data_IF_208759161200
#
_entry.id   IF_208759161200
#
_cell.length_a   1.000
_cell.length_b   1.000
_cell.length_c   1.000
_cell.angle_alpha   90.00
_cell.angle_beta   90.00
_cell.angle_gamma   90.00
#
_symmetry.space_group_name_H-M   'P 1'
#
loop_
_entity.id
_entity.type
_entity.pdbx_description
1 polymer ?
#
# COMPACT_ATOMS: atom_id res chain seq x y z
N UNK A 1 34.02 5.88 6.14
CA UNK A 1 33.08 5.50 5.99
C UNK A 1 32.62 6.60 5.07
N UNK A 2 32.15 6.38 3.61
CA UNK A 2 31.44 7.31 2.65
C UNK A 2 30.34 7.36 3.57
N UNK A 3 29.82 8.36 4.46
CA UNK A 3 28.52 9.15 3.98
C UNK A 3 28.36 9.33 2.92
N UNK A 4 26.76 8.51 2.44
CA UNK A 4 26.28 9.72 0.95
C UNK A 4 24.83 10.15 1.84
N UNK A 5 24.99 11.28 1.49
CA UNK A 5 24.11 12.61 1.37
C UNK A 5 22.53 11.79 0.37
N UNK A 6 21.69 11.89 1.00
CA UNK A 6 20.38 11.81 0.25
C UNK A 6 19.40 12.90 0.56
N UNK A 7 19.39 13.39 -0.43
CA UNK A 7 18.21 14.87 -0.60
C UNK A 7 16.96 14.24 -1.12
N UNK A 8 15.93 14.68 0.08
CA UNK A 8 14.41 14.63 -0.69
C UNK A 8 14.21 15.97 -0.77
N UNK A 9 13.46 16.73 -2.27
CA UNK A 9 12.66 17.51 -2.61
C UNK A 9 11.19 17.18 -2.20
N UNK A 10 10.97 17.72 -1.08
CA UNK A 10 9.34 17.85 -1.23
C UNK A 10 8.79 18.82 -1.52
N UNK A 11 7.35 19.26 -2.36
CA UNK A 11 6.69 20.19 -2.94
C UNK A 11 6.64 21.77 -1.82
N UNK A 12 7.21 22.83 -2.10
CA UNK A 12 6.82 23.74 -1.09
C UNK A 12 5.50 24.46 -0.45
N UNK A 13 4.31 23.18 -1.22
CA UNK A 13 2.98 23.93 -1.64
C UNK A 13 2.44 23.33 -0.64
N UNK A 14 2.93 22.21 0.18
CA UNK A 14 2.10 21.21 0.55
C UNK A 14 2.39 21.83 2.28
N UNK A 15 0.93 22.41 3.36
CA UNK A 15 1.64 22.97 3.85
C UNK A 15 1.66 21.95 5.59
N UNK A 16 1.82 20.78 4.92
CA UNK A 16 1.77 19.69 5.95
C UNK A 16 3.02 18.86 6.50
N UNK A 17 4.06 19.40 5.73
CA UNK A 17 5.07 18.35 5.99
C UNK A 17 6.03 19.71 6.66
N UNK A 18 6.71 19.26 8.01
CA UNK A 18 8.01 19.68 8.65
C UNK A 18 9.14 20.14 7.75
N UNK A 19 9.87 21.09 7.95
CA UNK A 19 10.85 21.76 7.00
C UNK A 19 12.08 20.40 6.46
N UNK A 20 12.40 20.73 5.48
CA UNK A 20 13.62 20.38 4.51
C UNK A 20 14.58 20.00 6.21
N UNK A 21 14.90 18.72 6.11
CA UNK A 21 15.91 18.56 6.49
C UNK A 21 16.84 17.13 6.20
N UNK A 22 18.32 18.23 5.73
CA UNK A 22 19.54 17.03 5.16
C UNK A 22 19.57 15.87 6.05
N UNK A 23 19.50 14.86 5.56
CA UNK A 23 19.57 13.60 6.59
C UNK A 23 21.06 12.74 6.15
N UNK A 24 21.69 12.71 7.14
CA UNK A 24 22.91 11.95 6.46
C UNK A 24 22.90 10.30 6.87
N UNK A 25 22.89 9.25 6.14
CA UNK A 25 22.72 7.77 6.59
C UNK A 25 24.56 7.44 6.80
N UNK A 26 24.27 6.44 7.57
CA UNK A 26 25.61 5.38 7.78
C UNK A 26 25.36 3.81 6.48
N UNK A 27 26.34 4.14 6.06
CA UNK A 27 26.01 2.10 5.07
C UNK A 27 25.15 1.78 6.12
N UNK A 28 25.86 1.05 7.57
CA UNK A 28 25.13 0.37 8.30
C UNK A 28 24.03 0.69 8.34
N UNK A 29 23.50 2.10 8.53
CA UNK A 29 21.94 2.35 9.17
C UNK A 29 21.13 1.74 7.32
N UNK A 30 21.83 2.27 6.11
CA UNK A 30 21.14 1.61 5.43
C UNK A 30 21.17 0.47 5.12
N UNK A 31 21.56 -0.31 5.49
CA UNK A 31 21.80 -2.28 5.67
C UNK A 31 20.85 -2.66 6.46
N UNK A 32 21.00 -1.93 7.37
CA UNK A 32 19.86 -2.46 8.83
C UNK A 32 18.62 -2.34 8.22
N UNK A 33 17.92 -1.52 7.18
CA UNK A 33 16.54 -0.97 6.57
C UNK A 33 16.61 -1.71 5.44
N UNK A 34 17.65 -2.15 4.80
CA UNK A 34 17.88 -2.86 3.35
C UNK A 34 17.81 -4.36 3.71
N UNK A 35 18.88 -4.72 4.07
CA UNK A 35 19.41 -6.12 4.46
C UNK A 35 18.50 -7.12 5.62
N UNK A 36 17.38 -6.73 5.77
CA UNK A 36 15.86 -7.63 6.43
C UNK A 36 15.34 -8.07 5.27
N UNK A 37 15.84 -8.12 4.31
CA UNK A 37 14.96 -9.29 2.89
C UNK A 37 15.41 -8.76 1.37
N UNK A 38 16.02 -9.71 0.90
CA UNK A 38 16.02 -9.64 -0.51
C UNK A 38 14.64 -9.08 -1.67
N UNK A 39 13.73 -9.00 -0.32
CA UNK A 39 12.44 -8.58 -1.21
C UNK A 39 12.41 -7.31 -1.04
N UNK A 40 11.71 -6.67 -2.10
CA UNK A 40 11.32 -5.42 -2.06
C UNK A 40 10.16 -5.02 -0.90
N UNK A 41 10.78 -4.32 0.12
CA UNK A 41 9.79 -3.75 1.06
C UNK A 41 9.49 -2.35 0.95
N UNK A 42 7.93 -1.89 0.77
CA UNK A 42 7.45 -0.34 0.26
C UNK A 42 7.53 0.40 2.10
N UNK A 43 8.28 1.51 1.90
CA UNK A 43 8.37 2.63 3.04
C UNK A 43 7.13 3.62 2.75
N UNK A 44 6.21 3.66 3.96
CA UNK A 44 5.19 4.79 3.84
C UNK A 44 5.38 5.75 4.32
N UNK A 45 5.24 7.36 4.32
CA UNK A 45 5.55 7.87 5.02
C UNK A 45 3.70 8.14 6.14
N UNK A 46 3.60 8.19 7.16
CA UNK A 46 2.22 8.60 7.66
C UNK A 46 2.53 10.27 8.13
N UNK A 47 1.34 11.10 7.69
CA UNK A 47 1.15 12.33 8.21
C UNK A 47 0.96 12.87 8.97
N UNK A 48 -0.17 11.67 9.80
CA UNK A 48 -0.86 11.46 11.26
C UNK A 48 0.17 11.56 12.93
N UNK A 49 1.12 10.96 12.51
CA UNK A 49 2.56 11.22 13.59
C UNK A 49 3.85 11.23 13.08
N UNK A 50 3.99 11.74 11.62
CA UNK A 50 5.27 11.84 11.08
C UNK A 50 6.50 10.76 11.17
N UNK A 51 6.09 9.36 11.28
CA UNK A 51 6.76 8.31 11.16
C UNK A 51 6.76 7.31 9.52
N UNK A 52 7.74 6.87 9.34
CA UNK A 52 7.51 5.71 8.00
C UNK A 52 7.44 4.24 8.89
N UNK A 53 6.55 3.96 8.06
CA UNK A 53 5.59 2.41 8.15
C UNK A 53 6.86 1.89 6.85
N UNK A 54 7.42 0.19 7.47
CA UNK A 54 6.97 -0.67 6.94
C UNK A 54 6.57 -1.84 6.96
N UNK A 55 6.75 -2.90 6.02
CA UNK A 55 6.33 -4.25 6.40
C UNK A 55 7.08 -5.34 5.95
N UNK A 56 7.89 -6.25 7.26
CA UNK A 56 8.82 -7.26 6.63
C UNK A 56 7.94 -8.25 6.24
N UNK A 57 8.01 -9.32 5.23
CA UNK A 57 7.89 -10.96 4.88
C UNK A 57 6.90 -12.00 6.05
N UNK A 58 8.14 -11.40 7.11
CA UNK A 58 7.71 -12.27 8.12
C UNK A 58 6.44 -12.05 8.99
N UNK A 59 5.83 -10.85 8.18
CA UNK A 59 4.98 -10.00 8.94
C UNK A 59 4.90 -8.75 9.84
N UNK A 60 6.29 -8.47 10.50
CA UNK A 60 6.20 -7.69 10.99
C UNK A 60 6.17 -6.65 10.13
N UNK A 61 5.36 -5.46 10.92
CA UNK A 61 5.53 -4.28 10.44
C UNK A 61 6.34 -3.20 11.81
N UNK A 62 7.26 -2.36 10.82
CA UNK A 62 7.85 -1.32 11.73
C UNK A 62 7.89 -0.22 12.11
N UNK A 63 7.41 1.18 13.09
CA UNK A 63 7.39 2.19 12.81
C UNK A 63 9.09 2.75 12.89
N UNK A 64 9.40 3.49 11.69
CA UNK A 64 10.69 4.27 11.69
C UNK A 64 10.82 5.25 12.24
N UNK A 65 11.88 6.29 13.01
CA UNK A 65 11.58 7.86 13.27
C UNK A 65 12.41 8.36 11.75
N UNK A 66 12.03 8.76 11.30
CA UNK A 66 12.41 9.42 9.99
C UNK A 66 13.65 10.70 10.06
N UNK A 67 14.14 10.82 11.19
CA UNK A 67 15.07 12.01 11.88
C UNK A 67 16.86 11.01 12.78
N UNK A 68 15.62 10.24 12.87
CA UNK A 68 17.01 8.92 13.81
C UNK A 68 17.21 8.10 13.14
N UNK A 69 16.49 7.23 11.92
CA UNK A 69 16.08 5.82 11.33
C UNK A 69 16.28 4.86 12.73
N UNK A 70 16.30 5.08 13.81
CA UNK A 70 15.72 4.26 14.65
C UNK A 70 14.34 3.53 14.56
N UNK A 71 14.31 2.34 14.14
CA UNK A 71 13.04 1.30 14.02
C UNK A 71 12.58 0.67 15.31
N UNK A 72 11.25 0.29 15.57
CA UNK A 72 10.83 -0.78 16.37
C UNK A 72 9.48 -1.45 15.57
N UNK A 73 9.56 -2.79 15.98
CA UNK A 73 8.39 -3.24 15.29
C UNK A 73 6.86 -3.11 16.21
N UNK A 74 5.87 -2.50 16.01
CA UNK A 74 4.74 -2.15 16.45
C UNK A 74 3.82 -3.43 16.25
N UNK A 75 3.29 -4.27 15.83
CA UNK A 75 2.57 -5.10 15.29
C UNK A 75 3.33 -6.78 14.51
N UNK A 76 2.84 -7.67 14.98
CA UNK A 76 2.95 -9.23 14.18
C UNK A 76 1.86 -9.17 13.16
N UNK A 77 1.93 -9.02 12.14
CA UNK A 77 0.65 -9.79 11.17
C UNK A 77 0.93 -10.86 10.56
N UNK A 78 0.21 -11.09 9.48
CA UNK A 78 0.32 -12.56 9.08
C UNK A 78 1.39 -12.80 8.12
N UNK A 79 2.41 -13.52 7.97
CA UNK A 79 3.55 -13.85 7.12
C UNK A 79 2.74 -13.46 5.37
N UNK A 80 4.15 -13.65 4.59
CA UNK A 80 3.54 -13.67 3.02
C UNK A 80 3.90 -12.28 2.15
N UNK A 81 4.29 -12.24 0.99
CA UNK A 81 4.71 -11.05 0.26
C UNK A 81 3.62 -10.09 0.60
N UNK A 82 4.46 -8.79 0.30
CA UNK A 82 3.61 -7.62 0.39
C UNK A 82 3.84 -6.83 -1.55
N UNK A 83 2.87 -6.13 -1.96
CA UNK A 83 2.89 -5.49 -2.81
C UNK A 83 2.87 -4.32 -3.19
N UNK A 84 1.51 -3.45 -2.19
CA UNK A 84 1.40 -2.57 -2.24
C UNK A 84 0.77 -1.99 -0.48
N UNK A 85 1.34 -0.67 -0.03
CA UNK A 85 1.32 -0.05 0.95
C UNK A 85 0.32 1.16 0.56
N UNK A 86 -0.61 1.75 1.31
CA UNK A 86 -0.42 3.46 1.32
C UNK A 86 -1.14 3.87 2.74
N UNK A 87 -1.13 5.05 3.20
CA UNK A 87 -1.72 5.46 3.96
C UNK A 87 -3.24 6.43 3.24
N UNK A 88 -4.18 6.19 3.95
CA UNK A 88 -5.32 7.18 3.47
C UNK A 88 -5.53 8.30 3.98
N UNK A 89 -5.64 9.44 3.05
CA UNK A 89 -5.00 10.63 3.05
C UNK A 89 -6.64 11.23 4.82
N UNK A 90 -7.71 10.92 3.87
CA UNK A 90 -8.65 11.03 4.86
C UNK A 90 -8.80 10.40 6.59
N UNK A 91 -8.26 9.31 6.39
CA UNK A 91 -8.14 8.59 7.87
C UNK A 91 -6.30 8.44 8.21
N UNK A 92 -5.55 9.21 8.45
CA UNK A 92 -4.09 8.89 8.12
C UNK A 92 -3.74 7.96 9.36
N UNK A 93 -4.44 7.82 10.07
CA UNK A 93 -3.54 6.64 11.04
C UNK A 93 -4.12 5.38 10.56
N UNK A 94 -4.43 4.96 9.38
CA UNK A 94 -4.80 3.22 8.55
C UNK A 94 -3.74 3.46 7.30
N UNK A 95 -3.23 2.36 7.78
CA UNK A 95 -2.04 1.95 6.86
C UNK A 95 -3.17 0.53 6.34
N UNK A 96 -3.08 0.50 4.94
CA UNK A 96 -3.48 -0.72 3.72
C UNK A 96 -2.39 -1.17 3.45
N UNK A 97 -2.89 -2.47 3.37
CA UNK A 97 -1.46 -3.66 2.87
C UNK A 97 -2.06 -4.45 1.80
N UNK A 98 -1.80 -4.83 0.43
CA UNK A 98 -2.17 -5.89 -0.06
C UNK A 98 -1.25 -7.09 -0.07
N UNK A 99 -1.57 -8.15 -0.03
CA UNK A 99 -1.08 -9.29 0.49
C UNK A 99 -1.05 -10.82 -0.74
N UNK A 100 -0.17 -10.72 -1.15
CA UNK A 100 0.02 -12.29 -2.26
C UNK A 100 -0.53 -13.70 -1.81
N UNK A 101 -0.45 -14.32 -2.85
CA UNK A 101 -0.91 -15.91 -2.49
C UNK A 101 -0.53 -16.77 -1.89
N UNK A 102 0.88 -16.58 -1.22
CA UNK A 102 1.55 -17.38 -0.09
C UNK A 102 1.48 -16.64 1.13
N UNK A 103 0.21 -15.92 1.25
CA UNK A 103 -0.11 -15.13 2.92
C UNK A 103 -0.85 -16.49 3.49
N UNK A 104 -1.24 -16.69 4.89
CA UNK A 104 -2.04 -17.39 5.26
C UNK A 104 -3.40 -17.72 4.57
N UNK A 105 -4.34 -18.53 4.06
CA UNK A 105 -5.52 -18.43 3.28
C UNK A 105 -6.43 -17.33 3.94
N UNK A 106 -6.67 -16.91 5.12
CA UNK A 106 -7.46 -16.48 5.56
C UNK A 106 -7.07 -14.52 5.19
N UNK A 107 -5.55 -14.35 4.20
CA UNK A 107 -5.32 -13.20 3.95
C UNK A 107 -4.92 -13.10 2.56
N UNK A 108 -4.58 -13.79 1.77
CA UNK A 108 -4.21 -13.86 0.86
C UNK A 108 -4.86 -13.60 -0.37
N UNK A 109 -4.67 -13.03 -1.38
CA UNK A 109 -5.19 -12.18 -2.71
C UNK A 109 -6.16 -10.92 -1.88
N UNK A 110 -5.23 -10.54 -0.36
CA UNK A 110 -6.48 -9.91 -0.06
C UNK A 110 -5.44 -7.79 0.60
N UNK A 111 -6.45 -7.31 1.01
CA UNK A 111 -6.68 -6.04 1.34
C UNK A 111 -6.94 -5.97 2.66
N UNK A 112 -5.62 -5.17 3.64
CA UNK A 112 -5.86 -5.61 4.91
C UNK A 112 -5.21 -4.12 5.25
N UNK A 113 -6.25 -3.75 6.72
CA UNK A 113 -5.86 -2.48 6.92
C UNK A 113 -5.60 -2.32 8.75
N UNK A 114 -4.47 -1.98 9.44
CA UNK A 114 -3.68 -1.69 10.49
C UNK A 114 -4.12 -0.56 11.22
N UNK A 115 -4.97 -0.02 12.06
CA UNK A 115 -4.93 0.83 12.56
C UNK A 115 -3.55 1.15 13.60
N UNK A 116 -3.69 2.37 13.19
CA UNK A 116 -1.55 2.47 13.76
C UNK A 116 -2.00 3.31 14.97
N UNK A 117 -3.19 3.82 15.43
CA UNK A 117 -3.16 4.21 17.19
C UNK A 117 -3.68 3.15 18.59
N UNK A 118 -4.00 2.59 17.90
CA UNK A 118 -3.92 0.74 18.31
C UNK A 118 -3.24 -0.44 17.80
N UNK A 119 -2.01 -0.24 17.04
CA UNK A 119 -1.53 -1.57 16.31
C UNK A 119 -1.49 -2.68 17.00
N UNK A 120 -1.61 -3.22 18.43
CA UNK A 120 -1.75 -4.25 19.44
C UNK A 120 -2.89 -4.39 19.85
N UNK A 121 -3.47 -3.50 19.77
CA UNK A 121 -5.27 -4.13 20.06
C UNK A 121 -6.00 -4.98 19.50
N UNK A 122 -7.26 -5.63 19.61
CA UNK A 122 -8.51 -6.24 19.14
C UNK A 122 -8.59 -6.16 17.68
N UNK A 123 -8.69 -4.97 17.20
CA UNK A 123 -8.92 -4.02 15.98
C UNK A 123 -7.39 -4.14 15.08
N UNK A 124 -6.67 -4.37 15.27
CA UNK A 124 -5.19 -4.61 14.75
C UNK A 124 -5.03 -4.75 13.46
N UNK A 125 -5.20 -5.88 12.99
CA UNK A 125 -4.50 -6.49 11.61
C UNK A 125 -5.62 -6.72 11.13
N UNK A 126 -6.45 -6.72 9.80
CA UNK A 126 -7.83 -6.62 9.76
C UNK A 126 -8.36 -6.71 8.31
N UNK A 127 -8.54 -7.98 7.68
CA UNK A 127 -9.07 -8.01 6.05
C UNK A 127 -9.89 -7.41 6.07
N UNK A 128 -10.05 -6.43 4.50
CA UNK A 128 -11.66 -5.79 4.19
C UNK A 128 -12.37 -6.34 3.45
N UNK A 129 -11.37 -6.96 2.62
CA UNK A 129 -12.46 -8.11 1.28
C UNK A 129 -12.82 -9.58 1.34
N UNK A 130 -13.52 -9.79 0.79
CA UNK A 130 -13.93 -11.91 0.99
C UNK A 130 -12.28 -12.63 1.23
N UNK A 131 -12.79 -13.24 2.12
CA UNK A 131 -11.58 -14.63 2.22
C UNK A 131 -11.58 -15.49 0.60
N UNK A 132 -11.03 -15.75 -0.32
CA UNK A 132 -11.08 -16.20 -1.19
C UNK A 132 -9.93 -16.78 -2.03
N UNK A 133 -9.77 -17.40 -2.87
CA UNK A 133 -8.80 -17.78 -4.25
C UNK A 133 -8.89 -15.92 -5.06
N UNK A 134 -8.19 -16.59 -6.24
CA UNK A 134 -8.05 -15.74 -7.47
C UNK A 134 -9.15 -15.57 -8.12
N UNK A 135 -10.07 -14.61 -7.92
CA UNK A 135 -11.35 -14.04 -8.55
C UNK A 135 -11.50 -12.77 -8.84
N UNK A 136 -12.66 -12.64 -9.50
CA UNK A 136 -13.42 -11.33 -9.26
C UNK A 136 -14.96 -10.99 -8.95
N UNK A 137 -14.49 -10.10 -8.20
CA UNK A 137 -15.72 -9.86 -7.97
C UNK A 137 -16.10 -8.16 -7.44
N UNK A 138 -17.22 -7.21 -7.89
CA UNK A 138 -17.29 -5.90 -7.53
C UNK A 138 -18.97 -5.89 -6.71
N UNK A 139 -18.51 -4.94 -5.78
CA UNK A 139 -19.48 -4.79 -4.76
C UNK A 139 -19.49 -4.51 -3.49
N UNK A 140 -20.00 -4.96 -2.35
CA UNK A 140 -19.77 -4.22 -0.65
C UNK A 140 -18.36 -4.69 -0.79
N UNK A 141 -17.42 -4.02 -0.27
CA UNK A 141 -15.94 -4.68 -0.12
C UNK A 141 -15.59 -6.01 0.86
N UNK A 142 -17.16 -6.80 1.42
CA UNK A 142 -16.85 -7.77 2.59
C UNK A 142 -16.73 -8.82 1.35
N UNK A 143 -17.75 -8.31 0.07
CA UNK A 143 -18.37 -9.36 -0.82
C UNK A 143 -17.17 -9.86 -1.66
N UNK A 144 -16.32 -8.63 -2.00
CA UNK A 144 -15.37 -7.97 -3.24
C UNK A 144 -14.19 -8.89 -3.39
N UNK A 145 -13.79 -9.82 -4.55
CA UNK A 145 -12.97 -10.44 -4.78
C UNK A 145 -11.79 -9.89 -5.55
N UNK A 146 -10.60 -10.04 -5.62
CA UNK A 146 -9.34 -9.56 -6.32
C UNK A 146 -8.24 -10.72 -6.68
N UNK A 147 -7.64 -10.38 -7.40
CA UNK A 147 -6.88 -11.60 -8.14
C UNK A 147 -5.24 -11.04 -7.85
N UNK A 148 -4.35 -11.19 -7.15
CA UNK A 148 -3.46 -10.68 -7.21
C UNK A 148 -3.13 -9.21 -7.06
N UNK A 149 -3.87 -8.44 -6.11
CA UNK A 149 -3.88 -6.92 -6.38
C UNK A 149 -2.46 -6.54 -5.66
N UNK A 150 -2.08 -5.84 -6.43
CA UNK A 150 -0.52 -5.13 -6.38
C UNK A 150 -0.50 -3.87 -5.57
N UNK A 151 -0.80 -2.84 -6.48
CA UNK A 151 -0.30 -1.60 -5.49
C UNK A 151 -1.84 -0.77 -5.35
N UNK A 152 -1.62 0.07 -4.30
CA UNK A 152 -3.18 0.71 -3.59
C UNK A 152 -2.52 2.18 -3.94
N UNK A 153 -3.38 2.94 -4.31
CA UNK A 153 -3.11 4.40 -3.72
C UNK A 153 -4.60 4.42 -3.43
N UNK A 154 -4.22 6.25 -2.82
CA UNK A 154 -5.32 7.21 -2.54
C UNK A 154 -5.69 8.48 -3.30
N UNK A 155 -6.89 8.65 -3.71
CA UNK A 155 -7.19 10.05 -3.85
C UNK A 155 -7.24 11.04 -2.85
N UNK A 156 -8.00 12.24 -2.75
CA UNK A 156 -7.88 13.21 -1.81
C UNK A 156 -9.59 12.89 -0.83
N UNK A 157 -9.99 12.60 -1.61
CA UNK A 157 -11.45 12.31 -1.08
C UNK A 157 -11.61 11.09 -0.64
N UNK A 158 -10.01 9.81 0.17
CA UNK A 158 -10.34 8.88 0.36
C UNK A 158 -10.69 7.69 -0.26
N UNK A 159 -11.21 7.72 -1.64
CA UNK A 159 -11.37 6.56 -2.59
C UNK A 159 -9.91 5.68 -3.02
N UNK A 160 -10.02 4.20 -2.83
CA UNK A 160 -8.79 3.17 -3.18
C UNK A 160 -8.65 3.39 -4.32
N UNK A 161 -7.36 3.22 -5.04
CA UNK A 161 -7.50 2.66 -6.36
C UNK A 161 -6.46 1.33 -6.08
N UNK A 162 -7.09 0.71 -7.02
CA UNK A 162 -6.23 -0.66 -6.95
C UNK A 162 -6.03 -1.48 -8.25
N UNK A 163 -4.12 -1.54 -8.18
CA UNK A 163 -3.80 -2.27 -9.62
C UNK A 163 -4.26 -3.70 -9.90
N UNK A 164 -5.36 -4.54 -9.88
CA UNK A 164 -5.61 -5.92 -9.67
C UNK A 164 -5.21 -6.63 -10.78
N UNK A 165 -4.13 -7.07 -10.42
CA UNK A 165 -2.90 -7.70 -11.81
C UNK A 165 -3.41 -8.73 -12.61
N UNK A 166 -3.81 -9.70 -11.21
CA UNK A 166 -4.27 -11.37 -12.20
C UNK A 166 -6.00 -10.72 -12.96
N UNK A 167 -6.87 -9.98 -12.74
CA UNK A 167 -8.09 -9.68 -13.80
C UNK A 167 -7.95 -8.37 -14.77
N UNK A 168 -5.90 -8.30 -14.48
CA UNK A 168 -6.24 -7.31 -15.60
C UNK A 168 -6.99 -5.89 -16.15
N UNK A 169 -7.50 -5.19 -15.04
CA UNK A 169 -7.96 -4.25 -14.61
C UNK A 169 -7.65 -3.56 -13.23
N UNK A 170 -8.11 -1.90 -13.56
CA UNK A 170 -7.92 -1.07 -11.68
C UNK A 170 -9.51 -1.11 -11.47
N UNK A 171 -9.22 -0.99 -10.09
CA UNK A 171 -10.77 -1.11 -9.52
C UNK A 171 -10.28 0.04 -8.46
N UNK A 172 -11.44 0.32 -8.14
CA UNK A 172 -11.72 1.66 -6.93
C UNK A 172 -12.48 1.19 -6.11
N UNK A 173 -12.10 1.78 -4.75
CA UNK A 173 -13.12 1.40 -3.63
C UNK A 173 -13.46 2.49 -3.09
N UNK A 174 -14.62 3.35 -3.02
CA UNK A 174 -15.06 4.44 -2.78
C UNK A 174 -15.40 4.53 -1.27
N UNK A 175 -15.27 5.44 -0.54
CA UNK A 175 -15.05 6.27 1.03
C UNK A 175 -16.46 5.50 1.52
N UNK A 176 -17.51 5.01 0.94
CA UNK A 176 -18.39 3.74 1.19
C UNK A 176 -18.60 2.99 1.33
N UNK A 177 -16.92 1.94 1.22
CA UNK A 177 -16.89 0.37 0.76
C UNK A 177 -17.24 -0.29 -0.25
N UNK A 178 -17.65 0.56 -1.62
CA UNK A 178 -18.43 -0.18 -2.55
C UNK A 178 -16.79 -0.19 -3.97
N UNK A 179 -16.25 -1.70 -4.08
CA UNK A 179 -15.47 -1.91 -4.83
C UNK A 179 -16.58 -1.67 -6.11
N UNK A 180 -15.98 -0.80 -7.74
CA UNK A 180 -15.81 -0.97 -8.67
C UNK A 180 -14.86 -1.01 -9.78
N UNK A 181 -15.26 -1.46 -11.12
CA UNK A 181 -14.25 -1.45 -12.09
C UNK A 181 -14.05 0.01 -12.56
N UNK A 182 -12.78 0.80 -12.68
CA UNK A 182 -12.74 2.14 -13.44
C UNK A 182 -11.55 1.95 -14.48
N UNK A 183 -11.33 1.15 -14.81
CA UNK A 183 -10.05 0.73 -15.79
C UNK A 183 -10.04 -0.75 -16.35
N UNK A 184 -9.89 -0.87 -17.45
CA UNK A 184 -9.58 -2.47 -18.16
C UNK A 184 -11.04 -3.46 -18.16
N UNK A 185 -10.64 -4.12 -18.73
CA UNK A 185 -11.50 -5.01 -18.81
C UNK A 185 -11.64 -6.57 -18.29
N UNK A 186 -11.96 -6.87 -17.08
CA UNK A 186 -11.92 -7.89 -16.19
C UNK A 186 -11.68 -9.10 -16.88
N UNK A 187 -10.48 -9.84 -16.46
CA UNK A 187 -10.38 -11.13 -17.33
C UNK A 187 -9.88 -11.28 -18.64
N UNK A 188 -9.65 -9.67 -19.17
CA UNK A 188 -9.64 -10.09 -20.30
C UNK A 188 -8.17 -8.92 -20.53
N UNK A 189 -6.53 -9.44 -20.70
CA UNK A 189 -5.10 -9.05 -20.99
C UNK A 189 -5.16 -8.48 -22.73
N UNK A 190 -4.83 -7.43 -22.24
CA UNK A 190 -4.19 -7.08 -23.14
C UNK A 190 -3.56 -5.73 -23.45
N UNK A 191 -3.58 -4.92 -24.91
CA UNK A 191 -2.92 -3.24 -24.61
C UNK A 191 -3.83 -2.36 -25.25
N UNK A 192 -4.56 -2.02 -24.95
CA UNK A 192 -5.61 -0.42 -25.73
C UNK A 192 -5.75 0.34 -25.16
N UNK A 193 -5.31 0.99 -26.00
CA UNK A 193 -5.96 2.85 -25.03
C UNK A 193 -7.21 2.90 -25.63
N UNK A 194 -8.00 3.89 -24.76
CA UNK A 194 -9.25 3.93 -24.96
C UNK A 194 -9.81 4.62 -23.37
N UNK A 195 -11.61 4.78 -23.53
CA UNK A 195 -11.75 5.24 -22.23
C UNK A 195 -11.76 4.30 -21.38
N UNK A 196 -12.22 4.43 -19.90
CA UNK A 196 -12.53 2.87 -18.82
C UNK A 196 -12.72 1.71 -19.40
N UNK A 197 -13.71 1.53 -20.21
CA UNK A 197 -14.07 0.78 -20.40
C UNK A 197 -13.81 -0.47 -21.87
N UNK A 198 -12.76 0.36 -22.64
CA UNK A 198 -12.61 0.54 -23.75
C UNK A 198 -11.02 -0.19 -23.48
N UNK A 199 -10.33 0.30 -22.59
CA UNK A 199 -8.99 0.10 -22.17
C UNK A 199 -8.53 -1.56 -21.88
N UNK A 200 -7.39 -1.86 -22.45
CA UNK A 200 -6.95 -3.33 -21.91
C UNK A 200 -5.71 -3.37 -21.60
N UNK A 201 -5.56 -3.75 -20.20
CA UNK A 201 -4.13 -4.04 -19.66
C UNK A 201 -3.58 -5.32 -19.34
N UNK A 202 -2.46 -5.47 -19.80
CA UNK A 202 -2.30 -7.21 -19.26
C UNK A 202 -1.01 -6.57 -18.04
N UNK A 203 -1.69 -7.49 -16.71
CA UNK A 203 -1.24 -7.17 -15.31
C UNK A 203 -0.67 -6.17 -14.86
N UNK A 204 -1.26 -5.43 -14.98
CA UNK A 204 -1.12 -3.92 -14.67
C UNK A 204 -0.45 -3.96 -13.00
N UNK A 205 0.71 -3.07 -12.69
CA UNK A 205 1.56 -3.55 -11.68
C UNK A 205 0.94 -2.00 -10.87
N UNK A 206 1.41 -1.41 -11.21
CA UNK A 206 1.31 -0.13 -10.38
C UNK A 206 -0.01 0.80 -10.16
N UNK A 207 -0.25 1.75 -9.99
CA UNK A 207 -1.13 2.49 -10.14
C UNK A 207 -0.95 4.10 -9.36
N UNK A 208 -1.15 4.92 -10.12
CA UNK A 208 -0.85 6.56 -9.49
C UNK A 208 -2.67 7.29 -9.61
N UNK A 209 -2.45 8.09 -8.99
CA UNK A 209 -3.53 8.83 -8.53
C UNK A 209 -2.87 10.28 -8.52
N UNK A 210 -3.55 11.57 -9.93
CA UNK A 210 -3.04 12.82 -9.28
C UNK A 210 -3.96 13.15 -8.47
N UNK A 211 -3.86 14.62 -8.05
CA UNK A 211 -4.37 15.54 -6.82
C UNK A 211 -5.77 15.97 -7.34
N UNK A 212 -5.84 15.51 -8.31
CA UNK A 212 -7.84 16.05 -9.26
C UNK A 212 -8.66 14.14 -8.99
N UNK A 213 -8.06 13.52 -8.57
CA UNK A 213 -8.42 11.82 -8.34
C UNK A 213 -8.57 11.10 -9.43
N UNK A 214 -7.52 11.37 -10.92
CA UNK A 214 -7.39 10.72 -12.28
C UNK A 214 -6.46 9.94 -12.13
#
# INVERSE_FOLDING_TARGET
>A
ESVKEVTFTFDPREAWYPRQRNIKYSQSDLNSIVDADRYKNFVTFCPYDGYLYTRYRDGKIAKIDPNTFEGHIIHQGPSGSQYGQAINPAKPWLLYITLHSNAPTAYRQGISVLDLRDPDGTGGFKRLNAPGGSAFRDGPIEDALFNYPKDIKFDNDGNMFVADYGNHCIRMISADNIVTTVAGQPGVAGYKDGGPVESLFKNPWGVAVNEQGD
#
